data_IF_230414476167
#
_entry.id   IF_230414476167
#
_cell.length_a   1.000
_cell.length_b   1.000
_cell.length_c   1.000
_cell.angle_alpha   90.00
_cell.angle_beta   90.00
_cell.angle_gamma   90.00
#
_symmetry.space_group_name_H-M   'P 1'
#
loop_
_entity.id
_entity.type
_entity.pdbx_description
1 polymer ?
#
# COMPACT_ATOMS: atom_id res chain seq x y z
N UNK A 1 8.98 -5.59 -5.86
CA UNK A 1 7.99 -6.21 -7.51
C UNK A 1 6.75 -5.84 -7.51
N UNK A 2 6.11 -5.47 -8.76
CA UNK A 2 4.93 -5.83 -8.67
C UNK A 2 4.45 -7.03 -9.38
N UNK A 3 2.94 -7.72 -8.72
CA UNK A 3 3.11 -8.72 -9.34
C UNK A 3 1.53 -8.68 -9.90
N UNK A 4 0.95 -9.44 -10.63
CA UNK A 4 -0.16 -9.52 -11.27
C UNK A 4 -1.31 -9.77 -10.33
N UNK A 5 -2.58 -9.73 -10.55
CA UNK A 5 -3.82 -9.66 -9.70
C UNK A 5 -3.79 -11.11 -9.38
N UNK A 6 -4.06 -12.28 -8.73
CA UNK A 6 -4.82 -13.34 -8.37
C UNK A 6 -4.23 -14.00 -7.69
N UNK A 7 -4.32 -15.62 -7.08
CA UNK A 7 -3.68 -16.16 -6.35
C UNK A 7 -2.81 -17.50 -6.92
N UNK A 8 -1.84 -17.49 -7.88
CA UNK A 8 -1.31 -18.56 -8.58
C UNK A 8 -0.31 -18.40 -7.51
N UNK A 9 0.32 -19.77 -7.72
CA UNK A 9 1.50 -20.35 -6.89
C UNK A 9 2.77 -19.22 -7.60
N UNK A 10 2.72 -18.73 -8.40
CA UNK A 10 4.09 -17.75 -8.85
C UNK A 10 3.63 -16.56 -7.93
N UNK A 11 2.71 -15.77 -7.91
CA UNK A 11 2.35 -15.00 -6.55
C UNK A 11 2.79 -15.60 -5.50
N UNK A 12 2.39 -16.11 -5.18
CA UNK A 12 2.09 -16.65 -3.52
C UNK A 12 4.00 -16.93 -2.83
N UNK A 13 4.59 -17.81 -4.43
CA UNK A 13 5.86 -17.76 -4.28
C UNK A 13 6.61 -16.57 -3.86
N UNK A 14 6.40 -15.17 -4.81
CA UNK A 14 6.54 -13.64 -4.30
C UNK A 14 6.35 -13.58 -3.31
N UNK A 15 5.34 -13.09 -2.46
CA UNK A 15 4.72 -12.76 -1.51
C UNK A 15 5.48 -13.07 0.16
N UNK A 16 5.81 -14.68 -0.28
CA UNK A 16 6.51 -15.51 0.88
C UNK A 16 7.64 -15.50 1.18
N UNK A 17 8.82 -14.81 -0.08
CA UNK A 17 9.83 -14.46 -0.51
C UNK A 17 9.85 -13.15 -0.20
N UNK A 18 9.32 -11.92 0.31
CA UNK A 18 8.89 -11.20 0.62
C UNK A 18 9.02 -10.99 2.09
N UNK A 19 9.91 -9.84 2.56
CA UNK A 19 9.66 -9.39 4.28
C UNK A 19 8.86 -8.26 4.02
N UNK A 20 8.45 -7.98 3.03
CA UNK A 20 7.03 -7.04 3.06
C UNK A 20 6.28 -7.06 2.23
N UNK A 21 4.81 -7.06 1.87
CA UNK A 21 3.39 -7.08 1.25
C UNK A 21 2.98 -6.24 1.16
N UNK A 22 2.77 -5.41 0.13
CA UNK A 22 1.38 -4.07 -0.19
C UNK A 22 0.66 -4.94 -0.83
N UNK A 23 -0.45 -4.51 0.32
CA UNK A 23 -2.03 -5.42 -0.27
C UNK A 23 -2.51 -3.62 -0.61
N UNK A 24 -3.10 -3.94 -1.76
CA UNK A 24 -3.60 -3.06 -2.28
C UNK A 24 -5.42 -3.67 -2.40
N UNK A 25 -6.33 -2.62 -1.66
CA UNK A 25 -7.73 -3.19 -1.83
C UNK A 25 -8.44 -1.35 -2.26
N UNK A 26 -9.75 -1.97 -2.85
CA UNK A 26 -10.39 -0.96 -3.14
C UNK A 26 -11.86 -0.89 -2.80
N UNK A 27 -12.74 -0.30 -2.24
CA UNK A 27 -14.16 -0.46 -1.78
C UNK A 27 -15.25 -1.57 -2.16
N UNK A 28 -14.78 -2.36 -3.64
CA UNK A 28 -15.74 -2.47 -4.55
C UNK A 28 -15.49 -4.01 -3.47
N UNK A 29 -16.56 -4.85 -3.64
CA UNK A 29 -17.16 -6.25 -3.01
C UNK A 29 -16.14 -7.10 -3.58
N UNK A 30 -15.48 -7.22 -5.02
CA UNK A 30 -15.05 -8.01 -5.48
C UNK A 30 -13.52 -8.26 -4.94
N UNK A 31 -12.80 -6.74 -4.98
CA UNK A 31 -11.75 -6.29 -4.04
C UNK A 31 -10.92 -6.79 -2.82
N UNK A 32 -12.49 -6.38 -2.19
CA UNK A 32 -12.13 -6.88 -0.95
C UNK A 32 -12.29 -8.63 -0.68
N UNK A 33 -13.21 -9.59 -1.38
CA UNK A 33 -13.04 -10.73 -1.73
C UNK A 33 -11.87 -11.14 -1.91
N UNK A 34 -11.43 -10.68 -3.12
CA UNK A 34 -10.30 -11.19 -3.71
C UNK A 34 -8.98 -10.86 -2.30
N UNK A 35 -8.65 -10.00 -2.43
CA UNK A 35 -7.63 -9.24 -0.76
C UNK A 35 -7.90 -10.61 0.11
N UNK A 36 -8.68 -10.86 1.05
CA UNK A 36 -9.07 -11.67 1.62
C UNK A 36 -8.69 -13.47 1.33
N UNK A 37 -8.91 -13.59 -0.35
CA UNK A 37 -8.49 -14.91 -0.97
C UNK A 37 -6.80 -15.02 -0.89
N UNK A 38 -6.39 -13.96 -1.39
CA UNK A 38 -5.06 -14.26 -1.11
C UNK A 38 -4.17 -13.89 0.27
N UNK A 39 -4.75 -13.53 1.30
CA UNK A 39 -4.25 -13.82 2.52
C UNK A 39 -4.77 -15.10 3.24
N UNK A 40 -6.12 -15.60 3.09
CA UNK A 40 -6.32 -16.92 3.07
C UNK A 40 -5.46 -18.06 2.40
N UNK A 41 -4.75 -17.98 1.09
CA UNK A 41 -3.77 -18.96 0.35
C UNK A 41 -2.71 -18.61 1.08
N UNK A 42 -2.29 -17.13 1.07
CA UNK A 42 -0.80 -16.61 2.14
C UNK A 42 -0.83 -17.21 3.11
N UNK A 43 -1.57 -17.32 4.47
CA UNK A 43 -1.70 -17.63 5.33
C UNK A 43 -1.55 -19.36 5.66
N UNK A 44 -1.83 -20.06 4.64
CA UNK A 44 -1.65 -21.55 4.42
C UNK A 44 -0.37 -22.12 3.69
N UNK A 45 0.45 -21.07 3.20
CA UNK A 45 1.33 -21.16 2.59
C UNK A 45 2.63 -22.05 3.46
N UNK A 46 3.16 -23.08 3.62
CA UNK A 46 3.96 -23.68 4.89
C UNK A 46 5.35 -22.57 5.14
N UNK A 47 5.49 -22.19 3.93
CA UNK A 47 6.93 -21.01 4.27
C UNK A 47 6.61 -19.34 5.04
N UNK A 48 4.85 -19.11 4.94
CA UNK A 48 4.85 -18.29 5.83
C UNK A 48 4.29 -18.15 7.04
N UNK A 49 4.87 -16.76 7.57
CA UNK A 49 5.19 -16.27 8.64
C UNK A 49 4.63 -15.17 9.16
N UNK A 50 3.68 -14.52 10.19
CA UNK A 50 3.94 -13.09 10.27
C UNK A 50 5.12 -12.21 10.81
N UNK A 51 6.06 -13.63 11.52
CA UNK A 51 7.38 -12.69 12.30
C UNK A 51 8.08 -12.80 10.90
N UNK A 52 8.18 -13.03 9.74
CA UNK A 52 8.81 -13.12 8.62
C UNK A 52 8.90 -12.08 7.88
N UNK A 53 7.39 -11.88 7.34
CA UNK A 53 6.36 -11.25 6.54
C UNK A 53 5.40 -10.42 6.76
N UNK A 54 5.68 -9.32 7.12
CA UNK A 54 4.81 -7.98 7.17
C UNK A 54 3.98 -7.62 5.91
N UNK A 55 2.38 -7.93 6.39
CA UNK A 55 1.64 -7.28 5.44
C UNK A 55 0.49 -5.84 5.78
N UNK A 56 0.90 -4.94 4.88
CA UNK A 56 0.25 -3.80 4.84
C UNK A 56 -0.68 -3.43 3.89
N UNK A 57 -1.85 -2.63 4.31
CA UNK A 57 -2.77 -2.64 3.84
C UNK A 57 -2.57 -1.62 3.33
N UNK A 58 -3.15 -1.07 1.96
CA UNK A 58 -3.28 0.21 1.60
C UNK A 58 -4.35 0.32 1.02
N UNK A 59 -5.92 1.29 1.30
CA UNK A 59 -7.02 1.60 0.65
C UNK A 59 -6.82 2.34 -0.45
N UNK A 60 -7.56 2.02 -1.57
CA UNK A 60 -7.09 2.98 -3.12
C UNK A 60 -8.72 2.66 -3.20
N UNK A 61 -8.52 4.03 -4.50
CA UNK A 61 -10.27 4.22 -4.87
C UNK A 61 -10.88 4.87 -3.68
N UNK A 62 -11.16 5.34 -2.58
CA UNK A 62 -11.40 5.86 -1.60
C UNK A 62 -12.12 7.44 -2.13
N UNK A 63 -13.47 7.16 -1.48
CA UNK A 63 -14.50 8.49 -1.89
C UNK A 63 -13.86 9.77 -1.11
N UNK A 64 -13.99 8.61 -0.02
CA UNK A 64 -13.29 9.50 1.40
C UNK A 64 -12.39 8.95 2.37
N UNK A 65 -11.17 9.86 2.59
CA UNK A 65 -9.56 9.12 3.17
C UNK A 65 -10.25 8.83 4.04
N UNK A 66 -11.38 8.83 5.22
CA UNK A 66 -11.39 8.16 6.64
C UNK A 66 -12.52 6.91 6.16
N UNK A 67 -13.09 6.87 5.23
CA UNK A 67 -13.06 5.40 4.78
C UNK A 67 -12.11 4.20 4.23
N UNK A 68 -10.92 4.79 4.07
CA UNK A 68 -10.14 3.53 3.93
C UNK A 68 -9.88 3.18 5.33
N UNK A 69 -9.73 3.79 6.83
CA UNK A 69 -9.33 3.26 7.93
C UNK A 69 -10.61 2.41 8.53
N UNK A 70 -11.80 2.52 8.30
CA UNK A 70 -12.95 1.59 8.03
C UNK A 70 -12.92 0.37 7.60
N UNK A 71 -12.75 0.28 6.19
CA UNK A 71 -12.53 -0.82 5.24
C UNK A 71 -11.32 -1.43 5.74
N UNK A 72 -10.40 -1.15 6.61
CA UNK A 72 -9.01 -1.80 7.03
C UNK A 72 -9.72 -2.57 7.77
N UNK A 73 -9.95 -1.79 8.94
CA UNK A 73 -11.01 -2.38 10.30
C UNK A 73 -12.07 -3.68 9.78
N UNK A 74 -12.80 -3.59 8.93
CA UNK A 74 -13.34 -4.62 8.54
C UNK A 74 -12.36 -5.87 8.16
N UNK A 75 -11.75 -5.83 7.34
CA UNK A 75 -10.26 -6.71 6.95
C UNK A 75 -9.97 -7.42 7.74
N UNK A 76 -9.25 -6.13 8.78
CA UNK A 76 -8.49 -7.08 9.78
C UNK A 76 -8.95 -7.86 11.05
N UNK A 77 -10.75 -7.14 11.30
CA UNK A 77 -11.69 -8.28 11.92
C UNK A 77 -11.75 -9.54 11.40
N UNK A 78 -11.81 -9.67 9.88
CA UNK A 78 -12.22 -10.38 9.70
C UNK A 78 -11.04 -11.74 9.40
N UNK A 79 -9.80 -11.10 8.98
CA UNK A 79 -8.55 -11.75 8.71
C UNK A 79 -8.35 -12.28 10.32
N UNK A 80 -7.97 -11.20 11.10
CA UNK A 80 -7.22 -11.51 12.76
C UNK A 80 -8.12 -12.92 13.15
N UNK A 81 -9.55 -12.82 13.07
CA UNK A 81 -10.48 -13.87 13.40
C UNK A 81 -10.46 -15.47 13.00
N UNK A 82 -10.04 -15.52 11.75
CA UNK A 82 -9.80 -16.84 11.10
C UNK A 82 -9.10 -16.83 10.02
N UNK A 83 -7.92 -16.26 9.88
CA UNK A 83 -6.86 -16.62 9.58
C UNK A 83 -5.68 -16.54 10.49
N UNK A 84 -5.88 -15.96 11.89
CA UNK A 84 -4.82 -15.99 12.95
C UNK A 84 -3.92 -14.66 11.99
N UNK A 85 -4.20 -13.96 10.98
CA UNK A 85 -2.96 -13.05 10.91
C UNK A 85 -2.82 -11.80 10.91
N UNK A 86 -1.79 -10.91 11.42
CA UNK A 86 -1.76 -9.68 11.47
C UNK A 86 -1.64 -8.36 9.88
N UNK A 87 -2.40 -8.19 10.21
CA UNK A 87 -2.20 -6.83 9.21
C UNK A 87 -2.01 -5.44 9.49
N UNK A 88 -1.40 -4.54 9.14
CA UNK A 88 -1.24 -3.20 9.40
C UNK A 88 -1.69 -2.45 8.43
N UNK A 89 -2.19 -1.05 8.52
CA UNK A 89 -2.90 0.04 7.67
C UNK A 89 -1.61 1.11 7.81
N UNK A 90 -1.48 1.23 6.61
CA UNK A 90 -0.41 1.99 5.64
C UNK A 90 -1.21 3.14 5.33
N UNK A 91 -2.11 3.10 4.67
CA UNK A 91 -2.69 4.45 4.22
C UNK A 91 -4.08 4.06 3.01
N UNK A 92 -4.81 5.50 2.94
CA UNK A 92 -5.64 5.69 1.88
C UNK A 92 -5.14 6.36 0.65
N UNK A 93 -5.52 6.00 -0.57
CA UNK A 93 -5.60 6.63 -1.42
C UNK A 93 -6.79 7.05 -1.86
N UNK A 94 -7.35 8.40 -2.31
CA UNK A 94 -8.83 8.85 -2.59
C UNK A 94 -8.48 8.71 -4.29
N UNK A 95 -9.47 8.46 -5.23
CA UNK A 95 -10.07 9.05 -6.19
C UNK A 95 -10.46 9.80 -6.58
N UNK A 96 -9.26 10.11 -7.64
CA UNK A 96 -8.78 11.88 -8.00
C UNK A 96 -8.88 11.79 -9.71
N UNK A 97 -9.64 12.63 -9.99
CA UNK A 97 -9.43 12.87 -11.51
C UNK A 97 -8.40 13.00 -11.82
N UNK A 98 -7.43 14.39 -11.27
CA UNK A 98 -6.16 14.18 -11.79
C UNK A 98 -5.71 12.97 -11.95
N UNK A 99 -5.10 11.89 -11.43
CA UNK A 99 -4.64 10.70 -11.40
C UNK A 99 -4.88 9.81 -12.37
N UNK A 100 -6.41 10.23 -12.70
CA UNK A 100 -7.46 9.45 -13.93
C UNK A 100 -6.19 10.37 -15.49
N UNK A 101 -6.52 11.22 -15.14
CA UNK A 101 -5.47 12.32 -16.06
C UNK A 101 -4.09 11.71 -16.65
N UNK A 102 -3.48 11.49 -15.42
CA UNK A 102 -2.02 11.87 -15.65
C UNK A 102 -2.28 9.94 -16.03
N UNK A 103 -2.74 9.38 -15.83
CA UNK A 103 -2.66 8.00 -16.53
C UNK A 103 -2.92 7.64 -17.92
N UNK A 104 -3.93 8.29 -18.18
CA UNK A 104 -4.16 8.88 -19.77
C UNK A 104 -3.22 9.37 -20.28
N UNK A 105 -2.31 10.71 -19.99
CA UNK A 105 -1.12 11.28 -20.53
C UNK A 105 0.46 10.23 -20.30
N UNK A 106 -0.25 9.23 -19.38
CA UNK A 106 1.08 8.05 -19.28
C UNK A 106 2.44 8.69 -18.59
N UNK A 107 1.81 9.69 -17.66
CA UNK A 107 2.85 10.82 -16.81
C UNK A 107 2.54 10.13 -15.10
N UNK A 108 3.35 10.38 -14.16
CA UNK A 108 3.17 9.98 -13.10
C UNK A 108 2.19 11.53 -12.59
N UNK A 109 1.03 11.04 -12.04
CA UNK A 109 0.55 12.34 -11.14
C UNK A 109 1.59 13.23 -9.79
N UNK A 110 2.37 12.56 -9.30
CA UNK A 110 3.08 13.16 -8.77
C UNK A 110 4.04 14.24 -9.44
N UNK A 111 4.78 14.24 -10.52
CA UNK A 111 5.20 14.77 -11.52
C UNK A 111 4.01 15.85 -11.83
N UNK A 112 3.04 15.36 -12.36
CA UNK A 112 2.07 16.40 -13.16
C UNK A 112 1.41 17.24 -11.91
N UNK A 113 1.12 16.73 -11.05
CA UNK A 113 0.50 17.53 -9.91
C UNK A 113 0.97 17.11 -8.61
N UNK A 114 1.72 17.87 -8.07
CA UNK A 114 1.94 17.38 -6.64
C UNK A 114 1.07 17.68 -5.65
N UNK A 115 -0.10 18.96 -5.76
CA UNK A 115 -1.28 19.21 -5.07
C UNK A 115 -2.46 18.10 -4.96
N UNK A 116 -2.22 17.47 -6.28
CA UNK A 116 -3.22 16.44 -6.24
C UNK A 116 -3.90 15.35 -5.15
N UNK A 117 -4.75 14.86 -4.86
CA UNK A 117 -4.86 14.04 -3.74
C UNK A 117 -4.31 12.66 -3.84
N UNK A 118 -4.28 12.85 -4.68
CA UNK A 118 -3.62 11.26 -4.61
C UNK A 118 -1.96 10.95 -5.24
N UNK A 119 -1.30 12.22 -5.14
CA UNK A 119 0.39 12.88 -4.94
C UNK A 119 0.17 13.01 -3.52
N UNK A 120 -0.56 13.67 -2.65
CA UNK A 120 -0.31 13.92 -1.48
C UNK A 120 -0.55 12.53 -0.85
N UNK A 121 -1.50 11.84 -1.22
CA UNK A 121 -1.58 10.25 -0.66
C UNK A 121 -0.15 9.09 -0.59
N UNK A 122 0.29 9.20 -2.00
CA UNK A 122 1.61 7.97 -2.29
C UNK A 122 2.35 9.14 -0.97
N UNK A 123 2.79 10.55 -1.44
CA UNK A 123 3.74 11.01 -0.37
C UNK A 123 3.76 10.41 1.22
N UNK A 124 2.39 10.22 1.77
CA UNK A 124 2.53 10.09 3.05
C UNK A 124 2.55 8.59 3.09
N UNK A 125 2.46 7.60 2.18
CA UNK A 125 2.53 5.96 2.20
C UNK A 125 3.71 6.08 2.12
N UNK A 126 4.64 6.64 1.12
CA UNK A 126 5.93 6.30 1.27
C UNK A 126 6.57 6.56 2.31
N UNK A 127 6.64 8.08 2.85
CA UNK A 127 7.36 8.21 4.13
C UNK A 127 7.00 6.98 5.43
N UNK A 128 5.97 6.92 5.26
CA UNK A 128 5.55 5.83 6.39
C UNK A 128 6.54 4.23 6.22
N UNK A 129 6.37 4.26 5.07
CA UNK A 129 7.17 2.75 4.33
C UNK A 129 9.23 3.47 4.93
N UNK A 130 9.17 4.66 4.41
CA UNK A 130 11.25 4.72 4.30
C UNK A 130 11.20 5.06 6.54
N UNK A 131 10.34 5.51 7.12
CA UNK A 131 10.37 6.24 8.48
C UNK A 131 9.34 5.14 9.38
N UNK A 132 9.22 4.00 9.26
CA UNK A 132 8.36 3.00 10.24
C UNK A 132 8.81 4.14 11.75
N UNK A 133 7.66 4.08 12.33
CA UNK A 133 7.84 4.56 14.14
C UNK A 133 8.31 5.82 14.16
N UNK A 134 8.32 6.70 12.92
CA UNK A 134 8.17 8.29 13.14
C UNK A 134 6.15 8.38 12.87
N UNK A 135 5.94 9.39 13.99
CA UNK A 135 4.46 10.04 13.84
C UNK A 135 4.41 10.79 12.76
N UNK A 136 3.17 10.82 11.69
CA UNK A 136 3.28 11.19 10.31
C UNK A 136 3.72 12.34 10.47
N UNK A 137 5.15 12.59 9.72
CA UNK A 137 6.07 13.34 9.37
C UNK A 137 5.17 14.89 9.25
N UNK A 138 4.98 15.85 9.42
CA UNK A 138 4.90 17.30 9.50
C UNK A 138 5.20 17.62 8.40
N UNK A 139 4.32 17.51 7.23
CA UNK A 139 4.72 17.75 5.96
C UNK A 139 5.12 19.17 5.57
N UNK A 140 6.74 18.97 5.52
CA UNK A 140 7.49 20.06 5.77
C UNK A 140 7.38 20.11 3.91
N UNK A 141 6.90 21.33 3.39
CA UNK A 141 6.70 21.62 2.12
C UNK A 141 7.99 21.49 0.99
N UNK A 142 8.58 20.43 0.97
CA UNK A 142 9.50 19.94 0.12
C UNK A 142 9.17 18.96 -0.98
N UNK A 143 9.15 19.38 -2.04
CA UNK A 143 8.88 18.35 -3.54
C UNK A 143 9.27 17.72 -3.52
N UNK A 144 9.03 16.45 -4.21
CA UNK A 144 9.93 15.45 -4.54
C UNK A 144 11.08 15.26 -5.20
N UNK A 145 11.42 16.44 -5.11
CA UNK A 145 13.06 16.92 -6.09
C UNK A 145 13.53 16.79 -4.63
N UNK A 146 13.30 16.89 -3.56
CA UNK A 146 14.10 16.92 -1.82
C UNK A 146 14.12 15.65 -1.32
N UNK A 147 13.14 14.67 -1.53
CA UNK A 147 13.07 13.41 -1.76
C UNK A 147 14.05 12.53 -2.44
N UNK A 148 14.23 12.59 -3.62
CA UNK A 148 15.44 12.03 -4.56
C UNK A 148 16.57 12.65 -4.30
N UNK A 149 17.07 13.90 -4.03
CA UNK A 149 18.26 14.37 -3.35
C UNK A 149 18.57 13.57 -1.77
N UNK A 150 17.70 13.15 -1.52
CA UNK A 150 18.05 12.38 -0.14
C UNK A 150 18.88 10.87 -0.43
N UNK A 151 18.09 10.37 -1.41
CA UNK A 151 18.47 9.28 -1.64
C UNK A 151 20.17 8.96 -2.81
N UNK A 152 20.15 10.29 -3.05
CA UNK A 152 21.08 9.77 -4.50
C UNK A 152 22.63 10.89 -3.06
N UNK A 153 22.34 11.20 -2.07
CA UNK A 153 23.44 11.82 -1.29
C UNK A 153 24.05 11.15 -0.24
N UNK A 154 23.15 9.82 -0.24
CA UNK A 154 23.54 8.38 0.89
C UNK A 154 24.55 7.22 -0.01
N UNK A 155 25.37 7.36 -1.04
CA UNK A 155 26.43 6.32 -0.76
C UNK A 155 27.70 6.52 0.14
N UNK A 156 28.01 6.31 1.03
CA UNK A 156 28.67 5.41 1.76
C UNK A 156 30.35 5.52 0.63
N UNK A 157 31.42 6.55 1.01
CA UNK A 157 32.88 6.13 0.50
C UNK A 157 33.13 4.94 1.48
#
# INVERSE_FOLDING_TARGET
VDTGAGISDAVLEFLVASSEVLLVTTPEPTSITDSYSLLKALGRHPRFSNENTKVMMIANKMEKIEEGQILYQKLNTVVTRYLKMEISYLGTVPQDVQLEKAVMQQMPVSLQNENAKSAKAYERIAAKLMYPGEGEPAVKKRGMAAFFAHFIGNTPQ
#
